data_IF_850724200067
#
_entry.id   IF_850724200067
#
_cell.length_a   1.000
_cell.length_b   1.000
_cell.length_c   1.000
_cell.angle_alpha   90.00
_cell.angle_beta   90.00
_cell.angle_gamma   90.00
#
_symmetry.space_group_name_H-M   'P 1'
#
loop_
_entity.id
_entity.type
_entity.pdbx_description
1 polymer ?
#
# COMPACT_ATOMS: atom_id res chain seq x y z
N UNK A 1 -11.56 12.97 19.68
CA UNK A 1 -11.19 12.94 18.79
C UNK A 1 -11.63 10.91 18.45
N UNK A 2 -13.31 10.71 18.13
CA UNK A 2 -13.44 9.66 17.73
C UNK A 2 -13.96 9.99 16.07
N UNK A 3 -12.98 10.59 15.44
CA UNK A 3 -12.60 9.98 14.82
C UNK A 3 -12.63 9.53 13.27
N UNK A 4 -13.07 10.37 12.37
CA UNK A 4 -13.95 10.05 11.01
C UNK A 4 -13.40 8.96 10.35
N UNK A 5 -14.80 7.97 10.42
CA UNK A 5 -14.79 6.77 9.95
C UNK A 5 -14.54 6.80 8.59
N UNK A 6 -13.72 6.49 7.77
CA UNK A 6 -13.48 7.03 6.47
C UNK A 6 -14.76 6.85 5.90
N UNK A 7 -15.24 7.52 4.66
CA UNK A 7 -16.59 7.45 4.14
C UNK A 7 -16.97 6.19 2.97
N UNK A 8 -15.65 5.85 2.81
CA UNK A 8 -15.24 4.69 1.85
C UNK A 8 -15.73 3.10 2.73
N UNK A 9 -15.51 3.33 3.65
CA UNK A 9 -15.54 1.92 4.30
C UNK A 9 -17.23 1.72 4.94
N UNK A 10 -17.84 2.80 5.10
CA UNK A 10 -19.36 3.30 5.03
C UNK A 10 -20.53 2.63 4.34
N UNK A 11 -19.74 3.28 2.97
CA UNK A 11 -20.57 3.06 1.70
C UNK A 11 -19.85 1.36 1.34
N UNK A 12 -19.12 0.90 1.56
CA UNK A 12 -18.45 -0.77 1.15
C UNK A 12 -19.70 -1.83 1.76
N UNK A 13 -19.52 -1.62 3.19
CA UNK A 13 -20.86 -2.08 3.93
C UNK A 13 -21.69 -1.17 4.57
N UNK A 14 -23.18 -1.70 4.52
CA UNK A 14 -24.48 -1.25 4.63
C UNK A 14 -24.59 -1.61 6.34
N UNK A 15 -24.32 -2.99 6.23
CA UNK A 15 -24.92 -2.91 7.92
C UNK A 15 -23.99 -2.61 8.63
N UNK A 16 -22.71 -2.45 8.50
CA UNK A 16 -21.67 -1.51 9.79
C UNK A 16 -22.07 -0.39 10.11
N UNK A 17 -22.86 0.66 8.52
CA UNK A 17 -22.89 2.07 8.58
C UNK A 17 -24.20 1.88 9.34
N UNK A 18 -25.11 1.06 9.45
CA UNK A 18 -26.73 1.06 10.42
C UNK A 18 -25.99 0.82 12.19
N UNK A 19 -25.58 -0.06 12.07
CA UNK A 19 -24.35 -0.28 13.60
C UNK A 19 -23.96 0.75 14.00
N UNK A 20 -22.85 1.39 13.34
CA UNK A 20 -22.14 3.03 13.72
C UNK A 20 -23.35 3.69 13.72
N UNK A 21 -24.40 4.11 12.87
CA UNK A 21 -25.35 5.10 13.27
C UNK A 21 -26.27 4.60 14.52
N UNK A 22 -26.42 3.34 15.10
CA UNK A 22 -27.06 2.94 16.12
C UNK A 22 -26.56 3.36 17.38
N UNK A 23 -24.99 2.67 17.60
CA UNK A 23 -24.03 3.36 18.11
C UNK A 23 -23.33 4.55 18.57
N UNK A 24 -23.87 5.81 17.68
CA UNK A 24 -23.52 7.07 17.86
C UNK A 24 -25.06 7.69 18.55
N UNK A 25 -25.86 7.33 17.85
CA UNK A 25 -27.37 7.76 18.28
C UNK A 25 -27.69 7.32 19.66
N UNK A 26 -27.60 5.98 20.31
CA UNK A 26 -27.76 5.52 21.59
C UNK A 26 -26.58 5.52 22.46
N UNK A 27 -25.26 5.80 22.41
CA UNK A 27 -24.60 4.82 23.14
C UNK A 27 -23.27 5.93 23.57
N UNK A 28 -22.93 6.48 22.22
CA UNK A 28 -21.87 7.34 22.14
C UNK A 28 -22.35 9.04 21.76
N UNK A 29 -21.89 10.20 22.77
CA UNK A 29 -21.17 11.19 22.32
C UNK A 29 -20.43 11.87 20.65
N UNK A 30 -20.35 13.02 20.34
CA UNK A 30 -19.42 13.45 19.61
C UNK A 30 -18.10 13.46 19.52
N UNK A 31 -17.57 12.81 21.08
CA UNK A 31 -16.38 12.88 21.50
C UNK A 31 -15.97 11.08 21.42
N UNK A 32 -16.96 10.41 21.47
CA UNK A 32 -17.07 8.73 22.08
C UNK A 32 -16.97 8.90 23.09
N UNK A 33 -17.49 9.37 24.20
CA UNK A 33 -17.95 9.04 25.36
C UNK A 33 -19.47 8.73 25.69
N UNK A 34 -19.49 8.08 26.21
CA UNK A 34 -21.38 6.67 26.52
C UNK A 34 -21.76 7.98 26.84
N UNK A 35 -23.50 8.09 26.86
CA UNK A 35 -23.77 9.22 27.38
C UNK A 35 -24.31 9.25 29.07
N UNK A 36 -24.41 7.74 28.85
CA UNK A 36 -24.31 7.79 30.86
C UNK A 36 -23.19 8.37 31.79
N UNK A 37 -21.88 8.45 30.94
CA UNK A 37 -20.97 8.44 31.82
C UNK A 37 -20.42 10.21 31.31
N UNK A 38 -21.16 10.63 30.68
CA UNK A 38 -21.23 12.37 30.64
C UNK A 38 -22.26 13.04 31.29
N UNK A 39 -23.55 12.19 31.83
CA UNK A 39 -24.34 12.53 32.62
C UNK A 39 -23.94 12.11 34.49
N UNK A 40 -22.74 11.17 34.02
CA UNK A 40 -22.40 11.29 35.61
C UNK A 40 -20.97 12.15 35.61
N UNK A 41 -20.34 12.94 34.27
CA UNK A 41 -19.63 13.84 34.37
C UNK A 41 -19.54 15.61 34.37
N UNK A 42 -20.99 15.33 34.92
CA UNK A 42 -21.00 16.95 34.60
C UNK A 42 -20.24 17.99 36.20
N UNK A 43 -18.85 18.13 35.14
CA UNK A 43 -17.25 18.81 35.44
C UNK A 43 -17.93 19.57 36.35
N UNK A 44 -19.04 20.52 36.93
CA UNK A 44 -19.41 21.70 37.72
C UNK A 44 -19.61 20.69 39.27
N UNK A 45 -20.40 19.69 39.01
CA UNK A 45 -20.83 19.21 40.48
C UNK A 45 -19.54 17.83 40.73
N UNK A 46 -18.49 17.56 40.43
CA UNK A 46 -17.46 16.45 40.54
C UNK A 46 -16.86 17.50 40.88
N UNK A 47 -16.37 18.58 40.25
CA UNK A 47 -16.01 19.68 41.04
C UNK A 47 -15.62 20.06 42.42
N UNK A 48 -17.07 20.53 42.53
CA UNK A 48 -17.07 20.46 44.38
C UNK A 48 -17.63 19.63 44.97
N UNK A 49 -18.19 17.99 44.98
CA UNK A 49 -18.08 17.35 45.49
C UNK A 49 -16.48 16.71 45.57
N UNK A 50 -15.83 16.66 44.55
CA UNK A 50 -14.14 16.50 45.13
C UNK A 50 -13.70 17.82 45.80
N UNK A 51 -13.48 19.21 45.44
CA UNK A 51 -13.50 20.09 46.43
C UNK A 51 -13.85 19.74 47.86
N UNK A 52 -15.23 19.42 48.69
CA UNK A 52 -15.35 19.08 49.64
C UNK A 52 -14.95 17.59 49.97
N UNK A 53 -14.55 16.65 49.21
CA UNK A 53 -14.00 15.41 49.21
C UNK A 53 -12.64 15.91 49.73
N UNK A 54 -12.10 16.62 49.47
CA UNK A 54 -10.77 17.14 49.78
C UNK A 54 -10.37 17.86 50.66
N UNK A 55 -11.27 18.71 51.37
CA UNK A 55 -11.07 19.59 52.29
C UNK A 55 -11.34 18.50 53.34
N UNK A 56 -12.33 17.59 53.17
CA UNK A 56 -12.80 16.73 54.17
C UNK A 56 -11.33 15.64 55.17
N UNK A 57 -10.86 15.34 53.47
CA UNK A 57 -9.85 14.81 53.39
C UNK A 57 -8.50 15.49 54.21
N UNK A 58 -8.21 16.25 54.12
CA UNK A 58 -6.96 17.71 54.35
C UNK A 58 -7.39 17.69 56.20
N UNK A 59 -8.65 17.72 56.31
CA UNK A 59 -8.56 17.74 57.75
C UNK A 59 -8.80 16.69 58.26
N UNK A 60 -9.11 15.28 58.05
CA UNK A 60 -8.88 13.93 58.70
C UNK A 60 -7.44 13.94 58.85
N UNK A 61 -6.60 14.05 58.01
CA UNK A 61 -5.31 13.81 57.86
C UNK A 61 -4.11 15.09 59.00
N UNK A 62 -5.04 15.91 59.12
CA UNK A 62 -4.61 16.83 60.59
C UNK A 62 -5.03 16.32 61.76
N UNK A 63 -6.13 15.69 62.14
CA UNK A 63 -6.44 15.32 63.06
C UNK A 63 -5.67 13.79 63.07
N UNK A 64 -5.41 12.65 62.57
CA UNK A 64 -5.31 11.74 62.72
C UNK A 64 -3.39 12.25 62.93
N UNK A 65 -2.62 13.29 62.25
CA UNK A 65 -1.38 13.24 62.70
C UNK A 65 -1.26 14.10 63.76
N UNK A 66 -2.46 14.81 64.50
CA UNK A 66 -2.67 15.71 65.95
C UNK A 66 -2.75 14.48 66.83
N UNK A 67 -3.61 13.33 66.02
CA UNK A 67 -3.42 12.11 67.40
C UNK A 67 -2.41 11.61 67.87
N UNK A 68 -1.44 10.94 66.35
CA UNK A 68 -0.09 10.34 66.14
C UNK A 68 1.21 11.24 66.97
N UNK A 69 0.74 12.68 66.64
CA UNK A 69 2.00 13.37 67.18
C UNK A 69 2.16 13.47 68.73
N UNK A 70 1.08 13.61 69.57
CA UNK A 70 0.78 14.21 70.92
C UNK A 70 -0.09 15.31 70.79
N UNK A 71 -1.20 15.84 71.23
CA UNK A 71 -1.61 16.89 71.46
C UNK A 71 -1.31 16.62 73.00
N UNK A 72 -1.22 18.07 73.20
CA UNK A 72 -1.11 18.21 74.47
C UNK A 72 -1.67 19.06 75.05
N UNK A 73 -2.87 19.12 75.49
CA UNK A 73 -4.18 20.26 75.97
C UNK A 73 -3.96 20.21 77.45
N UNK A 74 -4.20 21.31 77.91
CA UNK A 74 -3.86 21.53 79.06
C UNK A 74 -4.75 20.80 80.60
N UNK A 75 -5.44 20.02 80.00
CA UNK A 75 -6.37 19.17 80.81
C UNK A 75 -6.57 17.53 79.99
N UNK A 76 -5.82 16.97 80.61
CA UNK A 76 -5.85 15.44 80.75
C UNK A 76 -5.78 14.52 79.32
N UNK A 77 -4.93 13.52 79.57
CA UNK A 77 -4.35 12.55 78.45
C UNK A 77 -5.81 11.61 78.04
N UNK A 78 -6.82 12.26 78.39
CA UNK A 78 -8.02 11.56 78.36
C UNK A 78 -8.65 11.82 76.59
N UNK A 79 -8.60 13.34 76.05
CA UNK A 79 -8.79 13.91 75.62
C UNK A 79 -8.18 13.15 74.25
N UNK A 80 -6.88 13.10 74.37
CA UNK A 80 -6.16 12.12 73.18
C UNK A 80 -6.77 10.90 73.01
N UNK A 81 -7.31 9.91 73.83
CA UNK A 81 -7.66 8.53 74.07
C UNK A 81 -9.15 8.68 73.35
N UNK A 82 -9.52 9.75 73.42
CA UNK A 82 -11.25 9.88 73.47
C UNK A 82 -10.97 10.48 71.71
N UNK A 83 -9.93 11.20 71.15
CA UNK A 83 -9.77 11.94 69.77
C UNK A 83 -9.85 10.77 68.71
N UNK A 84 -8.48 9.60 69.51
CA UNK A 84 -8.23 8.72 68.98
C UNK A 84 -9.34 7.29 68.40
N UNK A 85 -10.10 6.99 69.46
CA UNK A 85 -11.17 6.39 69.45
C UNK A 85 -12.27 7.27 68.44
N UNK A 86 -12.64 8.27 68.80
CA UNK A 86 -13.21 9.12 67.32
C UNK A 86 -13.36 9.07 66.02
N UNK A 87 -11.63 8.69 65.86
CA UNK A 87 -11.01 8.71 64.42
C UNK A 87 -11.07 6.86 63.92
N UNK A 88 -10.78 6.28 64.75
CA UNK A 88 -11.03 4.67 64.45
C UNK A 88 -12.12 4.60 64.10
N UNK A 89 -13.57 5.23 64.76
CA UNK A 89 -14.66 5.22 64.92
C UNK A 89 -15.03 6.11 63.06
N UNK A 90 -14.89 7.28 63.23
CA UNK A 90 -14.83 7.61 61.92
C UNK A 90 -14.22 6.90 60.47
N UNK A 91 -13.00 6.06 60.59
CA UNK A 91 -12.48 4.82 59.65
C UNK A 91 -13.30 3.84 59.84
N UNK A 92 -13.81 3.11 60.64
CA UNK A 92 -14.85 2.58 61.17
C UNK A 92 -16.41 2.51 60.24
N UNK A 93 -16.50 3.25 60.55
CA UNK A 93 -17.94 4.39 59.88
C UNK A 93 -18.03 4.13 58.03
N UNK A 94 -16.79 4.75 57.95
CA UNK A 94 -16.07 5.19 56.11
C UNK A 94 -15.80 3.25 55.68
N UNK A 95 -15.31 2.22 56.72
CA UNK A 95 -15.63 0.77 55.54
C UNK A 95 -17.01 0.13 55.71
N UNK A 96 -18.16 0.33 57.04
CA UNK A 96 -19.15 -0.12 57.09
C UNK A 96 -19.77 1.10 55.45
N UNK A 97 -19.50 2.22 55.25
CA UNK A 97 -20.19 2.64 53.93
C UNK A 97 -19.67 2.05 52.26
N UNK A 98 -17.96 1.67 52.68
CA UNK A 98 -17.79 0.94 51.71
C UNK A 98 -18.31 -0.26 51.04
N UNK A 99 -19.40 -0.05 50.21
CA UNK A 99 -20.07 -1.31 49.70
C UNK A 99 -19.34 -1.84 48.15
N UNK A 100 -18.75 -3.36 48.21
CA UNK A 100 -18.28 -3.74 46.74
C UNK A 100 -18.71 -3.48 45.89
N UNK A 101 -18.67 -3.63 44.86
CA UNK A 101 -19.68 -3.24 43.01
C UNK A 101 -20.91 -4.81 43.07
N UNK A 102 -20.87 -5.37 43.96
CA UNK A 102 -22.07 -6.68 44.15
C UNK A 102 -23.16 -6.10 44.44
N UNK A 103 -24.65 -6.82 43.03
CA UNK A 103 -25.53 -5.92 43.16
C UNK A 103 -26.48 -6.64 43.74
N UNK A 104 -26.03 -7.37 44.59
CA UNK A 104 -26.60 -8.99 45.49
C UNK A 104 -27.11 -8.10 46.82
N UNK A 105 -26.32 -7.60 47.65
CA UNK A 105 -26.21 -6.45 48.57
C UNK A 105 -26.40 -5.03 48.93
N UNK A 106 -27.42 -4.77 47.57
CA UNK A 106 -28.11 -3.19 47.59
C UNK A 106 -29.17 -3.42 48.90
N UNK A 107 -30.12 -4.56 48.93
CA UNK A 107 -31.01 -4.81 48.89
C UNK A 107 -31.30 -5.00 51.19
N UNK A 108 -30.12 -5.46 51.22
CA UNK A 108 -30.37 -6.29 52.61
C UNK A 108 -29.45 -5.04 53.44
N UNK A 109 -30.34 -4.62 54.46
CA UNK A 109 -29.98 -3.57 55.46
C UNK A 109 -28.68 -3.90 56.19
N UNK A 110 -27.84 -5.28 55.76
CA UNK A 110 -26.77 -5.58 56.70
C UNK A 110 -25.60 -4.96 56.24
N UNK A 111 -25.07 -4.39 56.93
CA UNK A 111 -23.70 -3.74 57.21
C UNK A 111 -22.67 -4.65 57.61
N UNK A 112 -21.63 -4.77 57.32
CA UNK A 112 -20.28 -5.66 57.25
C UNK A 112 -20.40 -5.87 59.06
N UNK A 113 -20.68 -7.08 59.35
CA UNK A 113 -21.10 -7.43 60.62
C UNK A 113 -21.71 -7.71 61.64
N UNK A 114 -22.99 -7.10 60.59
CA UNK A 114 -24.07 -6.97 61.65
C UNK A 114 -24.33 -5.77 62.16
N UNK A 115 -22.92 -5.10 62.57
CA UNK A 115 -23.00 -3.53 63.23
C UNK A 115 -24.15 -2.41 62.45
N UNK A 116 -25.42 -1.94 63.39
CA UNK A 116 -25.77 -1.18 62.74
C UNK A 116 -25.23 0.42 63.29
N UNK A 117 -25.44 1.67 62.29
CA UNK A 117 -24.68 2.54 62.57
C UNK A 117 -25.32 3.33 63.73
N UNK A 118 -26.48 2.89 64.35
CA UNK A 118 -27.17 3.38 65.59
C UNK A 118 -26.55 3.21 66.78
N UNK A 119 -26.21 1.71 66.78
CA UNK A 119 -25.39 1.01 67.88
C UNK A 119 -23.99 1.49 68.35
N UNK A 120 -23.51 1.94 67.15
CA UNK A 120 -22.01 2.71 66.86
C UNK A 120 -22.19 3.70 67.87
N UNK A 121 -23.12 4.88 67.17
CA UNK A 121 -23.22 6.21 67.65
C UNK A 121 -23.45 6.37 69.17
N UNK A 122 -24.36 5.32 70.32
CA UNK A 122 -24.47 5.60 70.94
C UNK A 122 -23.31 5.26 72.14
N UNK A 123 -21.93 4.83 71.55
CA UNK A 123 -21.12 4.38 72.45
C UNK A 123 -19.91 5.00 72.15
N UNK A 124 -20.13 6.15 71.13
CA UNK A 124 -19.07 7.46 70.93
C UNK A 124 -20.06 9.09 71.69
N UNK A 125 -21.12 8.50 71.70
CA UNK A 125 -21.83 9.97 72.53
C UNK A 125 -21.35 10.54 73.84
N UNK A 126 -20.82 10.01 74.55
CA UNK A 126 -19.73 10.26 75.84
C UNK A 126 -18.62 11.21 75.22
N UNK A 127 -17.81 10.41 74.68
CA UNK A 127 -16.39 10.66 74.17
C UNK A 127 -16.61 12.21 73.21
N UNK A 128 -17.60 12.09 72.37
CA UNK A 128 -18.15 13.24 71.61
C UNK A 128 -18.38 14.28 72.62
N UNK A 129 -18.68 14.76 73.52
CA UNK A 129 -19.11 15.20 74.70
C UNK A 129 -17.46 16.16 74.66
N UNK A 130 -16.38 15.34 75.34
CA UNK A 130 -15.08 15.77 75.78
C UNK A 130 -14.80 16.38 74.46
N UNK A 131 -14.40 15.50 72.92
CA UNK A 131 -14.06 16.23 71.84
C UNK A 131 -15.06 17.73 71.79
N UNK A 132 -16.15 18.06 72.17
CA UNK A 132 -16.78 19.15 71.79
C UNK A 132 -16.33 20.31 73.22
N UNK A 133 -15.99 20.18 73.80
CA UNK A 133 -15.61 20.63 74.64
C UNK A 133 -14.03 21.57 74.36
N UNK A 134 -12.92 20.29 73.93
CA UNK A 134 -11.97 20.78 73.05
C UNK A 134 -11.50 21.64 71.63
N UNK A 135 -12.85 21.07 71.27
CA UNK A 135 -12.94 21.66 70.12
C UNK A 135 -12.38 22.70 69.16
N UNK A 136 -12.65 23.81 70.28
CA UNK A 136 -12.28 25.51 70.02
C UNK A 136 -10.65 25.31 69.77
N UNK A 137 -9.35 24.45 70.82
CA UNK A 137 -8.45 24.41 71.24
C UNK A 137 -7.80 23.53 70.12
N UNK A 138 -8.69 22.42 69.48
CA UNK A 138 -8.26 21.85 68.40
C UNK A 138 -8.15 22.55 66.96
N UNK A 139 -9.13 23.57 66.84
CA UNK A 139 -9.71 23.89 65.77
C UNK A 139 -8.38 24.88 65.92
N UNK A 140 -7.63 25.44 66.49
CA UNK A 140 -6.55 26.69 66.61
C UNK A 140 -5.15 25.78 66.07
N UNK A 141 -5.24 24.75 67.32
CA UNK A 141 -4.02 23.98 66.41
C UNK A 141 -3.86 23.62 65.28
N UNK A 142 -5.11 22.91 64.75
CA UNK A 142 -5.21 22.74 62.98
C UNK A 142 -5.10 23.91 62.18
N UNK A 143 -5.39 25.24 62.50
CA UNK A 143 -5.00 26.25 61.66
C UNK A 143 -3.69 26.28 61.67
N UNK A 144 -3.22 26.30 62.93
CA UNK A 144 -1.60 26.73 63.17
C UNK A 144 -0.61 25.76 62.43
N UNK A 145 -0.72 24.92 62.00
CA UNK A 145 -0.43 23.60 61.03
C UNK A 145 -0.48 23.76 60.08
N UNK A 146 -1.98 24.27 59.39
CA UNK A 146 -2.28 24.49 58.00
C UNK A 146 -1.49 25.63 57.48
N UNK A 147 -1.67 26.15 58.52
CA UNK A 147 -0.31 27.88 58.31
C UNK A 147 0.86 27.64 58.04
N UNK A 148 1.39 26.77 58.82
CA UNK A 148 2.62 26.13 58.58
C UNK A 148 2.91 25.07 57.35
N UNK A 149 2.51 24.73 57.28
CA UNK A 149 2.28 24.07 55.53
C UNK A 149 2.35 25.09 54.58
N UNK A 150 1.64 25.47 54.47
CA UNK A 150 1.48 26.77 53.14
C UNK A 150 2.55 27.71 53.62
N UNK A 151 2.84 28.00 54.62
CA UNK A 151 4.48 28.45 54.80
C UNK A 151 5.42 28.05 54.13
N UNK A 152 5.71 26.48 54.62
CA UNK A 152 6.39 25.77 54.08
C UNK A 152 6.54 25.65 52.49
N UNK A 153 5.32 25.29 52.10
CA UNK A 153 4.74 25.25 50.47
C UNK A 153 5.76 26.83 49.74
N UNK A 154 5.23 27.47 50.49
CA UNK A 154 5.66 29.02 49.72
C UNK A 154 7.20 29.23 50.10
N UNK A 155 7.69 28.79 51.06
CA UNK A 155 9.20 28.73 51.14
C UNK A 155 10.19 28.02 50.25
N UNK A 156 9.37 26.85 49.69
CA UNK A 156 9.84 26.02 48.43
C UNK A 156 10.22 26.72 47.11
N UNK A 157 8.90 26.89 46.69
CA UNK A 157 9.18 27.82 45.44
C UNK A 157 9.30 29.50 45.60
N UNK A 158 9.64 30.13 46.58
CA UNK A 158 10.12 30.97 46.75
C UNK A 158 11.43 31.19 47.43
N UNK A 159 12.14 30.44 47.33
CA UNK A 159 13.60 29.99 48.48
C UNK A 159 14.38 31.42 48.27
N UNK A 160 14.29 32.16 47.57
CA UNK A 160 15.05 32.96 46.77
C UNK A 160 14.79 34.15 47.61
N UNK A 161 13.65 34.61 47.90
CA UNK A 161 13.29 35.72 48.71
C UNK A 161 12.96 36.04 50.15
N UNK A 162 13.32 37.15 50.72
CA UNK A 162 13.63 36.98 52.20
C UNK A 162 11.70 37.92 52.27
N UNK A 163 10.51 36.96 52.53
CA UNK A 163 9.32 37.10 52.48
C UNK A 163 8.70 37.35 54.23
N UNK A 164 8.28 38.58 54.74
CA UNK A 164 7.50 38.46 56.01
C UNK A 164 6.52 37.20 56.29
N UNK A 165 6.63 36.79 57.40
CA UNK A 165 5.38 35.98 57.74
C UNK A 165 4.27 35.84 56.81
N UNK A 166 3.41 37.19 57.15
CA UNK A 166 2.29 37.31 56.76
C UNK A 166 2.04 37.39 55.15
N UNK A 167 3.36 38.36 54.37
CA UNK A 167 2.84 37.96 52.88
C UNK A 167 3.30 36.49 52.73
N UNK A 168 3.89 35.69 52.94
CA UNK A 168 4.01 34.08 52.60
C UNK A 168 3.02 33.56 52.91
N UNK A 169 1.60 33.98 53.67
CA UNK A 169 0.53 33.36 53.35
C UNK A 169 -0.31 34.19 52.70
N UNK A 170 0.32 35.07 52.06
CA UNK A 170 -0.95 35.97 51.07
C UNK A 170 -0.29 35.35 49.63
N UNK A 171 1.19 34.61 49.72
CA UNK A 171 1.78 34.70 48.73
C UNK A 171 1.59 33.33 48.43
N UNK A 172 1.32 32.18 49.61
CA UNK A 172 0.82 30.79 49.83
C UNK A 172 -0.41 30.80 48.62
N UNK A 173 -1.51 31.72 49.07
CA UNK A 173 -2.76 31.89 48.16
C UNK A 173 -2.45 32.19 47.02
N UNK A 174 -1.39 32.82 46.09
CA UNK A 174 -1.54 33.39 45.29
C UNK A 174 -0.87 32.01 44.18
N UNK A 175 -0.41 30.80 44.98
CA UNK A 175 0.10 30.05 44.08
C UNK A 175 -0.52 29.91 43.43
N UNK A 176 -1.27 28.87 43.67
CA UNK A 176 -2.42 28.10 42.84
C UNK A 176 -2.78 28.67 41.63
N UNK A 177 -2.66 30.29 41.31
CA UNK A 177 -3.54 30.80 39.86
C UNK A 177 -2.10 30.79 39.65
N UNK A 178 -0.79 31.21 40.00
CA UNK A 178 1.03 31.01 39.50
C UNK A 178 0.81 29.77 38.88
N UNK A 179 0.50 28.74 39.23
CA UNK A 179 0.97 27.29 38.87
C UNK A 179 0.11 27.11 38.15
N UNK A 180 -1.00 27.17 38.09
CA UNK A 180 -2.02 26.89 36.63
C UNK A 180 -1.57 28.02 35.31
N UNK A 181 -1.14 28.95 35.46
CA UNK A 181 -0.48 29.82 34.47
C UNK A 181 0.48 29.36 34.13
N UNK A 182 1.29 28.74 35.20
CA UNK A 182 2.43 27.99 34.42
C UNK A 182 2.06 26.24 33.81
N UNK A 183 1.02 26.00 33.98
CA UNK A 183 0.97 24.85 33.85
C UNK A 183 0.14 25.15 32.06
N UNK A 184 -0.60 25.92 32.22
CA UNK A 184 -1.64 26.11 30.55
C UNK A 184 0.33 26.67 29.89
N UNK A 185 1.20 27.26 30.13
CA UNK A 185 2.04 27.13 29.54
C UNK A 185 2.59 26.47 28.97
N UNK A 186 2.92 25.37 29.88
CA UNK A 186 3.61 24.22 29.88
C UNK A 186 2.88 23.48 28.36
N UNK A 187 1.55 22.69 28.81
CA UNK A 187 0.95 22.48 27.78
C UNK A 187 0.56 22.85 26.40
N UNK A 188 0.90 24.63 26.28
CA UNK A 188 1.18 25.09 25.52
C UNK A 188 2.20 25.11 24.47
N UNK A 189 3.50 25.28 25.13
CA UNK A 189 4.71 25.18 24.62
C UNK A 189 4.86 23.65 24.19
N UNK A 190 4.22 22.55 24.81
CA UNK A 190 4.32 21.00 23.99
C UNK A 190 3.40 20.90 22.88
N UNK A 191 1.62 21.95 22.92
CA UNK A 191 1.20 21.88 21.55
C UNK A 191 2.09 22.45 20.75
N UNK A 192 2.91 23.54 21.21
CA UNK A 192 3.63 24.47 19.76
C UNK A 192 5.26 23.50 19.35
N UNK A 193 6.05 22.76 20.45
CA UNK A 193 6.96 21.56 19.76
C UNK A 193 6.57 20.10 19.19
N UNK A 194 5.15 19.72 19.37
CA UNK A 194 4.04 18.93 18.71
C UNK A 194 4.38 19.15 17.26
N UNK A 195 3.79 20.39 17.40
CA UNK A 195 3.18 21.39 15.71
C UNK A 195 4.58 21.34 14.94
N UNK A 196 5.77 21.85 15.50
CA UNK A 196 7.31 21.95 14.99
C UNK A 196 7.85 20.44 14.43
N UNK A 197 7.58 19.34 15.35
CA UNK A 197 7.87 18.02 14.77
C UNK A 197 7.19 17.72 13.71
N UNK A 198 5.86 18.17 13.79
CA UNK A 198 5.35 18.01 12.85
C UNK A 198 5.44 18.21 11.21
N UNK A 199 5.72 19.75 11.12
CA UNK A 199 5.89 20.60 10.44
C UNK A 199 7.41 19.97 9.79
N UNK A 200 8.12 20.01 10.01
CA UNK A 200 9.74 19.23 9.87
C UNK A 200 9.24 17.44 9.27
N UNK A 201 8.84 16.86 9.90
CA UNK A 201 8.23 15.37 9.27
C UNK A 201 7.46 15.64 8.07
N UNK A 202 6.62 17.28 7.82
CA UNK A 202 6.29 17.41 6.24
C UNK A 202 7.18 17.60 5.37
N UNK A 203 8.27 19.18 6.08
CA UNK A 203 9.43 19.26 4.94
C UNK A 203 10.64 18.05 5.07
N UNK A 204 10.52 17.35 5.62
CA UNK A 204 11.62 16.02 5.53
C UNK A 204 10.98 14.97 4.49
N UNK A 205 9.61 14.77 4.15
CA UNK A 205 8.73 14.16 3.78
C UNK A 205 9.32 15.09 2.12
N UNK A 206 8.55 15.93 2.11
CA UNK A 206 8.40 16.92 0.27
C UNK A 206 10.06 16.81 0.15
N UNK A 207 11.58 17.00 0.83
CA UNK A 207 12.73 16.54 0.18
C UNK A 207 12.89 15.32 0.38
N UNK A 208 12.26 14.21 0.58
CA UNK A 208 12.61 12.65 0.14
C UNK A 208 11.63 12.65 -0.71
N UNK A 209 10.76 12.97 -1.46
CA UNK A 209 9.95 13.04 -2.52
C UNK A 209 10.80 13.71 -3.73
N UNK A 210 11.52 14.90 -3.75
CA UNK A 210 12.32 15.49 -4.32
C UNK A 210 13.72 14.84 -4.68
N UNK A 211 13.95 13.90 -3.81
CA UNK A 211 15.33 13.30 -3.83
C UNK A 211 15.22 12.21 -4.51
N UNK A 212 14.22 11.22 -3.99
CA UNK A 212 13.08 10.12 -4.89
C UNK A 212 12.87 10.34 -6.51
N UNK A 213 12.08 11.57 -6.94
CA UNK A 213 12.43 12.09 -8.61
C UNK A 213 13.46 12.27 -8.86
N UNK A 214 14.36 13.05 -8.12
CA UNK A 214 15.93 13.13 -8.73
C UNK A 214 16.63 11.88 -9.17
N UNK A 215 16.63 10.56 -8.02
CA UNK A 215 17.18 9.82 -8.56
C UNK A 215 16.14 8.94 -9.52
N UNK A 216 15.06 8.49 -10.04
CA UNK A 216 14.45 8.04 -10.88
C UNK A 216 14.45 8.75 -12.24
N UNK A 217 14.54 10.31 -12.57
CA UNK A 217 15.13 10.75 -13.66
C UNK A 217 16.87 10.35 -13.89
N UNK A 218 17.60 10.40 -12.75
CA UNK A 218 18.84 9.53 -12.84
C UNK A 218 18.98 8.60 -13.85
N UNK A 219 18.30 7.98 -13.19
CA UNK A 219 18.41 6.35 -13.53
C UNK A 219 17.66 6.50 -15.12
N UNK A 220 16.66 6.88 -15.07
CA UNK A 220 15.85 6.61 -16.72
C UNK A 220 17.24 7.54 -17.74
N UNK A 221 17.89 8.27 -17.64
CA UNK A 221 19.16 8.83 -18.22
C UNK A 221 20.28 8.32 -18.15
N UNK A 222 20.79 7.83 -17.20
CA UNK A 222 21.52 5.92 -17.51
C UNK A 222 21.47 4.86 -17.93
N UNK A 223 19.55 4.87 -18.03
CA UNK A 223 19.42 4.03 -18.73
C UNK A 223 19.33 3.73 -20.27
N UNK A 224 18.90 5.00 -20.38
CA UNK A 224 18.78 5.97 -21.92
C UNK A 224 20.32 6.02 -22.51
N UNK A 225 21.41 6.07 -21.92
CA UNK A 225 22.42 6.30 -22.19
C UNK A 225 23.10 5.19 -22.68
N UNK A 226 23.03 3.74 -21.72
CA UNK A 226 23.41 2.85 -21.71
C UNK A 226 22.59 1.80 -23.42
N UNK A 227 21.13 2.11 -23.51
CA UNK A 227 20.43 1.86 -24.32
C UNK A 227 20.96 2.06 -25.66
N UNK A 228 21.70 3.69 -25.78
CA UNK A 228 22.15 4.51 -27.03
C UNK A 228 23.40 3.87 -27.46
N UNK A 229 24.14 3.44 -26.37
CA UNK A 229 25.61 3.07 -26.17
C UNK A 229 25.48 1.87 -27.09
N UNK A 230 24.90 0.85 -26.57
CA UNK A 230 24.48 -0.67 -27.37
C UNK A 230 23.97 -0.56 -29.06
N UNK A 231 22.79 0.55 -29.01
CA UNK A 231 22.15 0.70 -30.37
C UNK A 231 23.31 1.41 -31.14
N UNK A 232 24.51 2.07 -30.74
CA UNK A 232 25.47 2.40 -31.73
C UNK A 232 26.57 1.50 -31.85
N UNK A 233 26.68 0.74 -30.91
CA UNK A 233 27.68 -0.46 -31.45
C UNK A 233 27.39 -1.36 -31.95
N UNK A 234 25.99 -1.86 -31.63
CA UNK A 234 25.30 -2.88 -32.93
C UNK A 234 25.09 -2.40 -34.41
N UNK A 235 25.26 -0.91 -34.28
CA UNK A 235 25.06 -0.36 -35.78
C UNK A 235 26.77 -0.40 -36.16
N UNK A 236 27.32 -0.15 -35.65
CA UNK A 236 28.99 -0.27 -36.24
C UNK A 236 29.14 -1.90 -36.60
N UNK A 237 28.85 -2.72 -35.34
CA UNK A 237 28.69 -4.35 -35.84
C UNK A 237 27.94 -4.34 -36.78
N UNK A 238 26.71 -3.76 -37.37
CA UNK A 238 25.88 -4.36 -38.31
C UNK A 238 26.59 -3.99 -39.69
N UNK A 239 27.08 -2.56 -40.13
CA UNK A 239 28.16 -1.84 -40.62
C UNK A 239 29.25 -2.59 -41.39
N UNK A 240 30.09 -2.91 -39.82
CA UNK A 240 31.31 -3.90 -40.24
C UNK A 240 31.02 -5.60 -40.81
N UNK A 241 29.63 -6.49 -40.66
CA UNK A 241 29.24 -7.29 -40.88
C UNK A 241 28.36 -7.10 -42.65
N UNK A 242 27.75 -5.95 -42.80
CA UNK A 242 27.56 -5.94 -43.80
C UNK A 242 28.88 -5.69 -44.89
N UNK A 243 29.83 -4.69 -44.68
CA UNK A 243 31.11 -4.73 -45.67
C UNK A 243 31.78 -6.38 -45.98
N UNK A 244 32.31 -7.33 -44.61
CA UNK A 244 32.43 -8.43 -45.01
C UNK A 244 31.11 -9.18 -45.46
N UNK A 245 29.66 -9.26 -45.92
CA UNK A 245 29.32 -9.88 -46.83
C UNK A 245 29.56 -9.44 -48.08
N UNK A 246 29.42 -8.09 -48.10
CA UNK A 246 29.68 -7.46 -49.85
C UNK A 246 31.10 -8.06 -50.46
N UNK A 247 31.76 -7.92 -49.19
CA UNK A 247 33.47 -8.33 -49.81
C UNK A 247 33.28 -9.79 -50.02
N UNK A 248 32.52 -10.79 -49.57
CA UNK A 248 32.60 -12.34 -49.44
C UNK A 248 31.57 -12.37 -50.68
N UNK A 249 30.36 -11.47 -51.51
CA UNK A 249 29.65 -11.58 -52.72
C UNK A 249 30.78 -10.91 -53.47
N UNK A 250 31.45 -10.50 -53.85
CA UNK A 250 32.49 -9.82 -54.61
C UNK A 250 33.35 -10.45 -54.95
N UNK A 251 33.96 -11.74 -53.89
CA UNK A 251 35.19 -12.68 -53.78
C UNK A 251 34.35 -13.61 -54.58
N UNK A 252 33.20 -13.92 -54.93
CA UNK A 252 32.05 -14.90 -55.00
C UNK A 252 32.35 -14.83 -56.65
N UNK A 253 32.01 -13.13 -56.94
CA UNK A 253 31.81 -12.89 -58.01
C UNK A 253 32.76 -13.18 -58.71
N UNK A 254 33.91 -12.91 -58.41
CA UNK A 254 35.55 -12.93 -58.95
C UNK A 254 35.50 -14.29 -59.62
N UNK A 255 35.66 -15.11 -58.70
CA UNK A 255 35.85 -16.61 -58.67
C UNK A 255 35.10 -16.84 -59.60
N UNK A 256 33.21 -16.39 -59.95
CA UNK A 256 32.63 -16.86 -61.00
C UNK A 256 33.41 -16.58 -61.85
N UNK A 257 33.92 -15.48 -62.60
CA UNK A 257 34.23 -14.67 -63.47
C UNK A 257 35.70 -15.18 -64.03
N UNK A 258 36.46 -15.56 -63.10
CA UNK A 258 37.64 -16.53 -63.47
C UNK A 258 36.88 -18.38 -63.80
N UNK A 259 36.01 -18.92 -63.13
CA UNK A 259 35.95 -20.05 -63.71
C UNK A 259 35.47 -19.66 -64.67
N UNK A 260 34.70 -18.74 -65.60
CA UNK A 260 34.21 -18.70 -66.64
C UNK A 260 35.31 -18.59 -67.88
N UNK A 261 36.50 -17.84 -67.28
CA UNK A 261 37.55 -17.77 -67.96
C UNK A 261 38.19 -18.86 -68.15
N UNK A 262 38.27 -19.75 -67.19
CA UNK A 262 39.02 -21.06 -67.19
C UNK A 262 38.51 -21.77 -67.94
N UNK A 263 37.05 -22.13 -68.00
CA UNK A 263 36.50 -23.05 -68.63
C UNK A 263 36.02 -22.67 -70.21
N UNK A 264 35.92 -21.16 -70.48
CA UNK A 264 35.87 -20.31 -71.65
C UNK A 264 37.14 -19.77 -72.30
N UNK A 265 38.24 -20.78 -72.17
CA UNK A 265 39.44 -20.41 -72.42
C UNK A 265 39.15 -20.19 -74.40
N UNK A 266 40.38 -19.65 -74.64
CA UNK A 266 40.16 -18.70 -76.24
C UNK A 266 40.00 -20.31 -77.22
N UNK A 267 41.24 -21.29 -76.54
CA UNK A 267 41.24 -22.72 -77.04
C UNK A 267 39.39 -23.31 -77.49
N UNK A 268 39.07 -23.28 -76.20
CA UNK A 268 37.48 -24.15 -75.95
C UNK A 268 36.57 -23.50 -76.98
N UNK A 269 36.34 -21.97 -76.70
CA UNK A 269 35.50 -21.03 -77.71
C UNK A 269 35.85 -21.78 -78.99
N UNK A 270 36.96 -21.55 -79.72
CA UNK A 270 37.44 -21.84 -81.13
C UNK A 270 36.84 -23.88 -81.54
N UNK A 271 37.76 -24.56 -80.59
CA UNK A 271 37.01 -25.99 -81.13
C UNK A 271 35.20 -26.07 -80.94
N UNK A 272 34.30 -25.39 -79.83
CA UNK A 272 33.07 -25.04 -79.75
C UNK A 272 32.60 -24.65 -81.24
N UNK A 273 33.53 -22.92 -81.62
CA UNK A 273 32.75 -22.72 -83.32
C UNK A 273 32.96 -23.91 -84.18
N UNK A 274 34.14 -24.30 -84.06
CA UNK A 274 34.27 -25.75 -85.16
C UNK A 274 33.51 -26.63 -85.30
N UNK A 275 33.14 -27.21 -84.16
CA UNK A 275 32.23 -28.06 -84.05
C UNK A 275 30.70 -27.42 -84.12
N UNK A 276 30.14 -26.19 -83.83
CA UNK A 276 29.12 -25.92 -84.40
C UNK A 276 29.11 -25.10 -86.11
N UNK A 277 30.38 -25.32 -86.74
CA UNK A 277 30.27 -25.15 -88.13
C UNK A 277 30.22 -26.47 -88.79
N UNK A 278 31.11 -27.34 -88.19
CA UNK A 278 30.55 -28.72 -88.30
C UNK A 278 29.24 -29.01 -88.76
N UNK A 279 28.66 -29.06 -87.67
CA UNK A 279 27.12 -29.21 -87.22
C UNK A 279 26.36 -28.80 -88.36
N UNK A 280 26.12 -27.19 -88.42
CA UNK A 280 25.78 -26.94 -89.88
C UNK A 280 25.83 -27.58 -90.99
N UNK A 281 27.08 -27.55 -91.24
CA UNK A 281 27.42 -28.53 -92.43
C UNK A 281 26.58 -29.43 -92.69
N UNK A 282 26.45 -30.25 -91.77
CA UNK A 282 26.03 -31.97 -91.56
C UNK A 282 24.10 -31.40 -91.43
N UNK A 283 23.67 -30.27 -90.92
CA UNK A 283 22.22 -30.00 -90.97
C UNK A 283 21.81 -30.09 -92.59
N UNK A 284 23.04 -29.09 -93.28
CA UNK A 284 22.79 -28.16 -94.81
C UNK A 284 22.49 -29.70 -95.40
N UNK A 285 23.41 -30.66 -95.38
CA UNK A 285 24.03 -31.32 -95.98
C UNK A 285 22.85 -32.83 -96.03
N UNK A 286 22.12 -32.71 -94.81
CA UNK A 286 20.81 -33.54 -94.48
C UNK A 286 19.66 -32.69 -94.96
N UNK A 287 19.23 -31.85 -95.28
CA UNK A 287 18.54 -30.94 -95.46
C UNK A 287 18.55 -30.67 -96.60
N UNK A 288 19.70 -30.83 -97.74
CA UNK A 288 19.66 -30.94 -99.18
C UNK A 288 19.27 -32.62 -99.48
N UNK A 289 19.69 -33.32 -98.72
CA UNK A 289 19.49 -35.04 -99.08
C UNK A 289 17.75 -34.78 -99.22
N UNK A 290 17.70 -34.48 -98.12
CA UNK A 290 15.72 -34.19 -97.45
C UNK A 290 15.32 -34.03 -98.67
N UNK A 291 15.58 -32.62 -99.43
CA UNK A 291 15.18 -32.15 -100.40
C UNK A 291 15.31 -32.68 -101.98
N UNK A 292 16.54 -33.85 -102.08
CA UNK A 292 16.92 -34.25 -103.03
C UNK A 292 15.63 -35.76 -103.10
N UNK A 293 15.47 -36.32 -102.11
CA UNK A 293 14.36 -37.07 -101.79
C UNK A 293 12.95 -36.99 -102.13
N UNK A 294 12.91 -35.75 -101.10
CA UNK A 294 11.50 -34.70 -101.65
C UNK A 294 10.79 -34.78 -102.92
N UNK A 295 12.05 -34.20 -103.75
CA UNK A 295 12.09 -34.35 -105.66
C UNK A 295 11.92 -35.27 -106.09
N UNK A 296 12.56 -36.23 -105.52
CA UNK A 296 12.76 -37.69 -106.09
C UNK A 296 11.01 -38.43 -105.92
N UNK A 297 10.73 -37.81 -104.67
CA UNK A 297 9.05 -38.65 -104.32
C UNK A 297 8.09 -38.08 -105.51
N UNK A 298 8.28 -36.74 -105.21
CA UNK A 298 6.92 -35.94 -105.88
C UNK A 298 7.36 -36.00 -107.76
N UNK A 299 8.30 -36.89 -108.25
CA UNK A 299 8.60 -36.88 -109.14
C UNK A 299 8.12 -38.36 -109.86
N UNK A 300 8.20 -39.83 -108.62
CA UNK A 300 7.52 -40.44 -108.34
C UNK A 300 6.10 -40.41 -107.95
N UNK A 301 5.52 -39.11 -107.55
CA UNK A 301 4.44 -38.96 -107.68
C UNK A 301 3.81 -38.56 -109.00
N UNK A 302 4.14 -37.80 -109.90
CA UNK A 302 4.01 -37.93 -110.94
C UNK A 302 3.96 -38.86 -111.70
N UNK A 303 4.71 -39.61 -112.34
CA UNK A 303 4.63 -40.68 -112.88
C UNK A 303 3.63 -41.74 -112.38
N UNK A 304 2.96 -41.73 -110.89
CA UNK A 304 2.04 -42.37 -110.32
C UNK A 304 0.87 -42.00 -111.44
N UNK A 305 0.23 -40.81 -111.59
CA UNK A 305 -0.84 -40.34 -111.84
C UNK A 305 -0.56 -41.53 -113.63
N UNK A 306 0.52 -41.38 -114.63
CA UNK A 306 0.56 -41.92 -115.76
C UNK A 306 0.64 -43.25 -115.66
N UNK A 307 0.96 -43.98 -114.52
CA UNK A 307 0.64 -45.24 -114.31
C UNK A 307 -0.89 -45.98 -113.86
N UNK A 308 -1.74 -44.90 -112.88
CA UNK A 308 -3.35 -44.72 -112.65
C UNK A 308 -3.85 -44.81 -114.15
N UNK A 309 -2.94 -44.14 -115.23
CA UNK A 309 -3.97 -44.05 -116.49
C UNK A 309 -3.73 -45.56 -117.55
N UNK A 310 -2.56 -46.20 -117.39
CA UNK A 310 -1.94 -47.18 -117.91
C UNK A 310 -2.60 -48.29 -117.06
N UNK A 311 -3.17 -48.13 -115.93
CA UNK A 311 -4.03 -49.40 -115.27
C UNK A 311 -5.25 -49.34 -115.69
N UNK A 312 -6.11 -48.16 -115.64
CA UNK A 312 -7.35 -47.84 -115.83
C UNK A 312 -7.36 -48.32 -117.37
N UNK A 313 -6.55 -48.36 -118.90
CA UNK A 313 -6.46 -48.41 -120.08
C UNK A 313 -6.08 -50.40 -120.10
N UNK A 314 -5.65 -50.67 -118.72
CA UNK A 314 -5.34 -52.10 -118.65
C UNK A 314 -6.92 -52.70 -117.71
N UNK A 315 -7.22 -51.94 -117.18
CA UNK A 315 -8.55 -52.93 -116.64
C UNK A 315 -10.06 -52.73 -117.62
N UNK A 316 -9.78 -51.34 -118.66
CA UNK A 316 -10.60 -51.67 -119.83
C UNK A 316 -10.14 -52.72 -120.68
N UNK A 317 -9.44 -53.07 -121.05
CA UNK A 317 -8.34 -53.88 -122.07
C UNK A 317 -9.30 -55.48 -121.37
N UNK A 318 -8.91 -55.80 -119.69
CA UNK A 318 -9.77 -56.64 -119.19
C UNK A 318 -10.79 -56.64 -119.68
N UNK A 319 -12.05 -55.75 -119.23
CA UNK A 319 -13.23 -55.86 -119.39
C UNK A 319 -13.67 -55.83 -120.87
N UNK A 320 -12.69 -55.67 -121.39
CA UNK A 320 -13.08 -55.63 -123.82
C UNK A 320 -13.06 -57.01 -123.46
N UNK A 321 -11.89 -57.87 -122.90
CA UNK A 321 -11.66 -59.48 -122.74
C UNK A 321 -12.73 -60.07 -122.54
N UNK A 322 -13.27 -59.80 -121.26
CA UNK A 322 -14.21 -60.29 -120.29
C UNK A 322 -15.46 -60.55 -120.87
N UNK A 323 -15.46 -58.90 -121.56
CA UNK A 323 -16.96 -58.79 -122.53
C UNK A 323 -16.69 -59.83 -124.25
N UNK A 324 -15.13 -59.97 -124.23
CA UNK A 324 -15.60 -60.53 -125.84
C UNK A 324 -15.40 -62.19 -125.34
N UNK A 325 -15.12 -62.78 -124.26
CA UNK A 325 -15.27 -64.01 -123.48
C UNK A 325 -16.86 -64.07 -123.52
N UNK A 326 -17.31 -63.23 -122.65
CA UNK A 326 -18.62 -63.48 -122.55
C UNK A 326 -19.50 -63.42 -123.96
N UNK A 327 -19.32 -62.77 -125.03
CA UNK A 327 -19.50 -62.84 -126.14
C UNK A 327 -19.64 -64.21 -127.11
N UNK A 328 -18.34 -64.83 -126.98
CA UNK A 328 -17.85 -65.97 -127.56
C UNK A 328 -18.66 -67.13 -126.84
N UNK A 329 -18.63 -67.28 -125.36
CA UNK A 329 -19.58 -67.79 -124.63
C UNK A 329 -20.83 -68.30 -125.19
N UNK A 330 -21.76 -66.68 -125.78
CA UNK A 330 -22.51 -66.94 -126.05
C UNK A 330 -22.88 -66.75 -127.63
N UNK A 331 -21.94 -67.35 -128.68
CA UNK A 331 -22.19 -67.99 -129.51
C UNK A 331 -21.57 -69.46 -129.43
N UNK A 332 -20.70 -70.19 -128.40
CA UNK A 332 -20.54 -71.52 -128.65
C UNK A 332 -21.47 -72.00 -127.68
N UNK A 333 -23.07 -71.55 -127.01
CA UNK A 333 -24.07 -72.03 -126.78
C UNK A 333 -25.41 -72.07 -127.78
#
# INVERSE_FOLDING_TARGET
MFGHVPQSILSANPNFAALHKQIVTRYLTPDGRTKALEEETDVSDFTEEKMTYLEHLALYNELQKLAVQGFKPPKDGRTQGALSDVLAFAETRQLLRYRPRDPDLRNSGVTLLGLTEKDLCKQVEGQLGIVKNSKNVLLKAIEERLIKRCEDIAKFHYSGQEINPKLRLAKASQLDVILKKKISLIESTKMDQFNDYYRLGETLSTYLEVTKNILETLWCLVEEFMLRHEYEKNKGFNEYFSAIVNSIILKLRVLRINTLLSVYDKDTVEFLKTVREKLRVEEIAKQTKLREVEELLGKYETFGSEFEEIIKEYIALQKDILIAEDNLRRITG
#
